data_IF_468668180231
#
_entry.id   IF_468668180231
#
_cell.length_a   1.000
_cell.length_b   1.000
_cell.length_c   1.000
_cell.angle_alpha   90.00
_cell.angle_beta   90.00
_cell.angle_gamma   90.00
#
_symmetry.space_group_name_H-M   'P 1'
#
loop_
_entity.id
_entity.type
_entity.pdbx_description
1 polymer ?
#
# COMPACT_ATOMS: atom_id res chain seq x y z
N UNK A 1 12.78 19.17 18.62
CA UNK A 1 10.86 19.68 18.18
C UNK A 1 10.18 19.14 16.55
N UNK A 2 9.81 17.90 17.04
CA UNK A 2 9.38 16.90 15.79
C UNK A 2 8.52 17.66 14.94
N UNK A 3 8.55 18.04 13.70
CA UNK A 3 7.71 18.65 12.64
C UNK A 3 6.10 18.00 12.55
N UNK A 4 5.85 16.99 13.41
CA UNK A 4 4.65 16.62 12.66
C UNK A 4 3.44 17.50 12.55
N UNK A 5 3.10 17.50 11.59
CA UNK A 5 2.23 18.59 11.14
C UNK A 5 1.35 18.18 10.38
N UNK A 6 -0.01 18.40 10.61
CA UNK A 6 -1.33 18.60 10.10
C UNK A 6 -1.21 19.70 8.57
N UNK A 7 -1.60 18.94 7.81
CA UNK A 7 -1.66 19.80 6.58
C UNK A 7 -1.90 21.40 6.41
N UNK A 8 -2.92 21.71 7.43
CA UNK A 8 -3.60 23.08 7.29
C UNK A 8 -2.66 24.10 7.86
N UNK A 9 -1.32 23.77 8.31
CA UNK A 9 -0.16 24.00 9.09
C UNK A 9 0.84 24.36 7.57
N UNK A 10 0.40 23.47 6.94
CA UNK A 10 1.77 23.71 6.05
C UNK A 10 2.18 25.05 5.11
N UNK A 11 0.66 25.54 4.88
CA UNK A 11 0.39 26.69 3.88
C UNK A 11 1.75 27.59 5.12
N UNK A 12 1.11 27.56 5.95
CA UNK A 12 1.54 28.96 7.12
C UNK A 12 3.76 28.55 7.19
N UNK A 13 3.83 27.73 7.02
CA UNK A 13 5.22 26.81 7.26
C UNK A 13 5.66 27.97 5.90
N UNK A 14 5.19 27.46 4.87
CA UNK A 14 5.56 27.84 3.65
C UNK A 14 5.64 29.19 3.48
N UNK A 15 4.90 29.84 4.15
CA UNK A 15 5.32 31.37 3.91
C UNK A 15 6.27 31.94 4.39
N UNK A 16 6.40 31.12 5.93
CA UNK A 16 7.63 31.75 6.34
C UNK A 16 9.14 31.47 6.17
N UNK A 17 8.86 30.17 5.12
CA UNK A 17 10.11 29.74 4.84
C UNK A 17 10.96 30.99 3.73
N UNK A 18 9.50 30.92 3.07
CA UNK A 18 9.86 31.91 2.04
C UNK A 18 9.95 33.13 2.41
N UNK A 19 9.65 34.02 3.06
CA UNK A 19 9.83 35.13 3.83
C UNK A 19 11.31 34.90 4.75
N UNK A 20 11.59 34.14 5.35
CA UNK A 20 12.99 34.27 6.02
C UNK A 20 14.21 34.22 5.24
N UNK A 21 13.69 33.78 3.45
CA UNK A 21 15.26 33.03 2.53
C UNK A 21 15.11 33.58 1.15
N UNK A 22 16.28 34.15 0.60
CA UNK A 22 16.14 34.88 -0.44
C UNK A 22 16.21 33.75 -1.50
N UNK A 23 16.54 32.30 -1.15
CA UNK A 23 17.20 31.52 -2.41
C UNK A 23 15.94 30.23 -1.69
N UNK A 24 15.12 29.56 -2.40
CA UNK A 24 14.55 28.55 -1.59
C UNK A 24 13.75 27.55 -3.28
N UNK A 25 14.59 26.41 -2.96
CA UNK A 25 13.69 25.60 -3.94
C UNK A 25 12.79 24.66 -3.57
N UNK A 26 11.72 24.85 -3.84
CA UNK A 26 10.70 23.89 -3.59
C UNK A 26 10.83 22.40 -4.30
N UNK A 27 10.57 21.07 -3.97
CA UNK A 27 10.60 19.91 -4.44
C UNK A 27 9.43 19.41 -4.69
N UNK A 28 9.23 19.45 -6.71
CA UNK A 28 8.13 18.92 -7.28
C UNK A 28 7.88 17.45 -6.97
N UNK A 29 7.60 16.49 -6.52
CA UNK A 29 7.65 14.93 -6.05
C UNK A 29 6.76 14.55 -7.46
N UNK A 30 6.66 15.02 -8.21
CA UNK A 30 6.49 14.54 -9.69
C UNK A 30 6.82 14.75 -10.55
N UNK A 31 7.92 15.42 -10.32
CA UNK A 31 8.79 15.44 -11.56
C UNK A 31 10.20 15.32 -11.25
N UNK A 32 10.75 15.44 -9.81
CA UNK A 32 11.91 15.52 -9.60
C UNK A 32 12.56 14.05 -8.94
N UNK A 33 11.53 13.54 -8.53
CA UNK A 33 11.88 12.07 -7.87
C UNK A 33 12.39 11.53 -9.69
N UNK A 34 13.41 10.83 -8.98
CA UNK A 34 14.11 9.25 -9.89
C UNK A 34 13.25 8.04 -10.15
N UNK A 35 11.92 8.32 -10.88
CA UNK A 35 10.87 6.69 -10.68
C UNK A 35 12.00 5.60 -11.07
N UNK A 36 13.47 5.41 -11.80
CA UNK A 36 13.80 3.74 -12.08
C UNK A 36 14.21 3.56 -10.39
N UNK A 37 15.24 4.09 -9.73
CA UNK A 37 15.78 4.10 -8.93
C UNK A 37 14.94 3.99 -7.57
N UNK A 38 13.79 4.82 -7.29
CA UNK A 38 12.82 5.07 -6.17
C UNK A 38 12.36 3.33 -5.83
N UNK A 39 12.05 3.55 -4.88
CA UNK A 39 10.88 2.08 -4.26
C UNK A 39 9.90 2.43 -4.12
N UNK A 40 8.66 1.85 -4.15
CA UNK A 40 7.26 2.00 -4.45
C UNK A 40 6.60 3.19 -3.44
N UNK A 41 6.26 4.22 -3.83
CA UNK A 41 5.38 5.47 -3.19
C UNK A 41 4.13 5.85 -4.34
N UNK A 42 2.99 6.36 -3.36
CA UNK A 42 2.17 7.34 -3.99
C UNK A 42 2.21 8.55 -3.60
N UNK A 43 1.79 9.28 -4.84
CA UNK A 43 1.35 10.75 -4.72
C UNK A 43 0.35 10.93 -4.53
N UNK A 44 -0.26 11.61 -3.88
CA UNK A 44 -1.80 12.36 -3.95
C UNK A 44 -1.74 13.60 -4.81
N UNK A 45 -2.98 13.20 -5.86
CA UNK A 45 -2.85 13.97 -6.92
C UNK A 45 -3.34 16.27 -6.42
N UNK A 46 -4.04 15.43 -5.35
CA UNK A 46 -4.53 16.81 -5.23
C UNK A 46 -3.76 17.73 -4.15
N UNK A 47 -2.89 17.41 -2.45
CA UNK A 47 -2.39 17.85 -1.52
C UNK A 47 -0.77 17.62 -2.35
N UNK A 48 -0.34 17.11 -3.18
CA UNK A 48 0.83 16.57 -3.73
C UNK A 48 1.75 16.26 -2.62
N UNK A 49 1.30 15.53 -1.94
CA UNK A 49 1.89 14.54 -0.72
C UNK A 49 2.31 13.64 -1.02
N UNK A 50 3.49 13.13 -0.80
CA UNK A 50 3.99 11.70 -1.03
C UNK A 50 4.09 10.74 0.02
N UNK A 51 3.17 9.85 -0.08
CA UNK A 51 3.68 8.84 0.99
C UNK A 51 4.18 7.58 0.53
N UNK A 52 5.45 6.83 1.25
CA UNK A 52 6.10 5.83 0.82
C UNK A 52 4.83 4.70 1.13
N UNK A 53 5.31 3.86 0.19
CA UNK A 53 4.61 2.30 0.07
C UNK A 53 5.47 0.86 1.00
N UNK A 54 6.77 1.15 0.13
CA UNK A 54 7.68 0.19 0.46
C UNK A 54 8.74 -0.51 -0.30
N UNK A 55 9.75 -1.10 -0.63
CA UNK A 55 10.59 -1.78 -1.09
C UNK A 55 9.61 -2.80 -1.91
N UNK A 56 9.52 -3.20 -3.24
CA UNK A 56 8.77 -3.77 -4.09
C UNK A 56 9.22 -5.50 -3.85
N UNK A 57 9.38 -6.26 -3.06
CA UNK A 57 9.92 -7.50 -3.13
C UNK A 57 9.52 -8.47 -3.89
N UNK A 58 8.44 -8.19 -4.21
CA UNK A 58 7.06 -9.19 -5.03
C UNK A 58 5.64 -8.68 -5.59
N UNK A 59 5.57 -9.03 -6.40
CA UNK A 59 4.16 -8.68 -7.62
C UNK A 59 3.14 -10.36 -7.21
N UNK A 60 2.56 -10.19 -6.45
CA UNK A 60 1.19 -11.32 -5.95
C UNK A 60 0.59 -11.16 -7.59
N UNK A 61 0.57 -12.43 -8.04
CA UNK A 61 -0.93 -12.58 -9.28
C UNK A 61 -1.86 -13.40 -8.97
N UNK A 62 -3.17 -13.25 -9.25
CA UNK A 62 -3.95 -15.04 -9.02
C UNK A 62 -3.55 -16.14 -9.69
N UNK A 63 -3.59 -17.07 -9.28
CA UNK A 63 -3.39 -18.30 -9.87
C UNK A 63 -4.59 -18.68 -10.96
N UNK A 64 -4.60 -19.19 -12.44
CA UNK A 64 -5.42 -19.11 -13.27
C UNK A 64 -6.44 -20.64 -13.11
N UNK A 65 -4.96 -21.33 -12.16
CA UNK A 65 -5.22 -23.24 -12.27
C UNK A 65 -5.83 -22.96 -11.41
N UNK A 66 -6.16 -22.45 -9.88
CA UNK A 66 -6.46 -22.20 -8.90
C UNK A 66 -7.93 -21.23 -8.65
N UNK A 67 -8.43 -21.10 -9.95
CA UNK A 67 -10.11 -20.38 -10.03
C UNK A 67 -10.53 -21.82 -9.90
N UNK A 68 -11.78 -21.22 -8.64
CA UNK A 68 -12.94 -22.48 -8.50
C UNK A 68 -14.50 -21.84 -9.23
N UNK A 69 -14.52 -20.40 -9.49
CA UNK A 69 -15.71 -20.25 -10.34
C UNK A 69 -15.24 -18.81 -10.93
N UNK A 70 -16.00 -18.51 -11.60
CA UNK A 70 -15.47 -17.32 -12.54
C UNK A 70 -14.26 -17.50 -13.90
N UNK A 71 -14.01 -16.60 -14.28
CA UNK A 71 -12.79 -16.48 -15.17
C UNK A 71 -11.78 -15.59 -14.54
N UNK A 72 -10.91 -15.04 -15.29
CA UNK A 72 -9.82 -13.49 -15.20
C UNK A 72 -10.01 -12.96 -16.34
N UNK A 73 -10.06 -11.60 -16.78
CA UNK A 73 -9.72 -11.30 -17.92
C UNK A 73 -8.46 -10.10 -17.80
N UNK A 74 -7.19 -10.67 -18.41
CA UNK A 74 -6.08 -9.97 -18.45
C UNK A 74 -6.14 -8.70 -19.53
N UNK A 75 -6.28 -7.58 -18.80
CA UNK A 75 -6.30 -6.26 -19.57
C UNK A 75 -4.48 -5.87 -20.16
N UNK A 76 -4.82 -4.72 -21.16
CA UNK A 76 -3.67 -4.47 -21.93
C UNK A 76 -2.84 -3.51 -21.06
N UNK A 77 -3.19 -3.07 -19.83
CA UNK A 77 -2.73 -1.90 -18.97
C UNK A 77 -1.90 -2.98 -17.64
N UNK A 78 -1.88 -4.45 -18.14
CA UNK A 78 -1.44 -5.81 -16.89
C UNK A 78 -2.22 -5.89 -15.88
N UNK A 79 -3.70 -4.99 -15.88
CA UNK A 79 -4.56 -5.60 -14.67
C UNK A 79 -5.09 -6.65 -15.02
N UNK A 80 -6.05 -7.27 -13.87
CA UNK A 80 -6.94 -8.82 -13.72
C UNK A 80 -8.33 -7.98 -13.64
N UNK A 81 -9.39 -8.75 -14.38
CA UNK A 81 -10.80 -8.54 -14.35
C UNK A 81 -11.25 -9.74 -13.65
N UNK A 82 -11.67 -10.01 -12.26
CA UNK A 82 -12.39 -11.14 -12.10
C UNK A 82 -13.86 -11.29 -12.59
N UNK A 83 -14.31 -11.82 -13.43
CA UNK A 83 -15.54 -12.49 -14.05
C UNK A 83 -16.52 -13.50 -13.33
N UNK A 84 -17.24 -13.26 -12.95
CA UNK A 84 -18.26 -14.11 -12.45
C UNK A 84 -19.08 -14.81 -13.79
N UNK A 85 -18.78 -16.18 -13.58
CA UNK A 85 -19.26 -16.70 -14.55
C UNK A 85 -21.03 -16.91 -14.67
N UNK A 86 -21.95 -16.78 -15.17
CA UNK A 86 -23.42 -16.93 -15.55
C UNK A 86 -23.37 -18.51 -15.61
N UNK A 87 -22.59 -19.27 -15.07
CA UNK A 87 -22.91 -20.69 -15.53
C UNK A 87 -24.52 -21.11 -14.05
N UNK A 88 -24.64 -21.07 -14.12
CA UNK A 88 -26.56 -21.41 -13.67
C UNK A 88 -26.21 -22.64 -12.70
N UNK A 89 -25.54 -23.66 -13.23
CA UNK A 89 -25.83 -25.15 -13.21
C UNK A 89 -25.22 -25.06 -11.30
N UNK A 90 -24.47 -24.46 -10.60
CA UNK A 90 -24.17 -24.81 -9.19
C UNK A 90 -24.86 -24.04 -8.31
N UNK A 91 -25.29 -23.10 -8.47
CA UNK A 91 -26.36 -21.96 -8.01
C UNK A 91 -25.07 -21.30 -6.61
N UNK A 92 -23.65 -21.32 -7.52
CA UNK A 92 -22.75 -20.57 -6.82
C UNK A 92 -22.68 -19.06 -7.39
N UNK A 93 -22.17 -17.79 -6.94
CA UNK A 93 -22.50 -16.77 -7.60
C UNK A 93 -21.41 -15.99 -7.32
N UNK A 94 -20.61 -16.65 -7.72
CA UNK A 94 -19.21 -15.90 -6.92
C UNK A 94 -17.66 -16.52 -8.00
N UNK A 95 -16.99 -15.25 -8.07
CA UNK A 95 -15.62 -15.71 -8.45
C UNK A 95 -14.59 -15.91 -7.36
N UNK A 96 -14.01 -16.62 -7.33
CA UNK A 96 -13.13 -17.33 -6.25
C UNK A 96 -11.59 -17.77 -6.51
N UNK A 97 -10.44 -16.91 -6.01
CA UNK A 97 -8.88 -17.25 -6.27
C UNK A 97 -8.63 -16.96 -5.98
N UNK A 98 -7.01 -17.88 -5.69
CA UNK A 98 -6.44 -18.19 -4.64
C UNK A 98 -5.12 -17.69 -5.77
N UNK A 99 -4.08 -16.92 -5.04
CA UNK A 99 -2.80 -16.07 -5.53
C UNK A 99 -1.85 -17.75 -4.97
N UNK A 100 -0.93 -18.12 -5.86
CA UNK A 100 0.00 -18.75 -6.28
C UNK A 100 0.82 -19.22 -4.60
N UNK A 101 1.02 -18.19 -4.21
CA UNK A 101 2.14 -18.04 -2.93
C UNK A 101 2.13 -18.10 -1.78
N UNK A 102 2.65 -18.17 -0.59
CA UNK A 102 2.40 -17.93 0.79
C UNK A 102 3.49 -16.87 0.60
N UNK A 103 3.23 -15.94 1.50
CA UNK A 103 4.14 -14.85 1.63
C UNK A 103 4.55 -14.95 3.68
N UNK A 104 6.05 -14.50 3.45
CA UNK A 104 6.51 -14.29 5.33
C UNK A 104 6.47 -12.55 5.57
N UNK A 105 5.61 -12.48 6.95
CA UNK A 105 5.79 -11.43 7.10
C UNK A 105 6.81 -10.45 7.34
N UNK A 106 7.84 -11.75 8.36
CA UNK A 106 9.20 -10.90 8.40
C UNK A 106 9.79 -10.61 7.97
N UNK A 107 9.39 -10.79 6.47
CA UNK A 107 10.76 -10.25 5.32
C UNK A 107 9.90 -9.82 4.44
N UNK A 108 8.62 -9.05 4.23
CA UNK A 108 7.67 -8.84 3.62
C UNK A 108 6.06 -8.47 4.36
N UNK A 109 6.66 -7.48 5.27
CA UNK A 109 5.31 -7.36 5.98
C UNK A 109 4.01 -6.28 5.32
N UNK A 110 4.66 -5.87 4.42
CA UNK A 110 3.38 -4.60 3.51
C UNK A 110 2.70 -5.44 2.43
N UNK A 111 1.56 -5.22 1.99
CA UNK A 111 0.63 -5.60 1.37
C UNK A 111 0.10 -4.34 0.55
N UNK A 112 0.55 -4.22 -0.42
CA UNK A 112 -0.07 -3.24 -1.15
C UNK A 112 -1.34 -3.79 -2.29
N UNK A 113 -2.07 -3.01 -1.77
CA UNK A 113 -3.38 -3.51 -2.78
C UNK A 113 -4.28 -2.12 -3.36
N UNK A 114 -4.62 -2.73 -5.26
CA UNK A 114 -4.92 -1.49 -5.34
C UNK A 114 -6.19 -2.36 -6.23
N UNK A 115 -7.20 -1.85 -6.43
CA UNK A 115 -8.53 -2.32 -6.98
C UNK A 115 -9.47 -1.16 -7.55
N UNK A 116 -10.18 -1.38 -8.53
CA UNK A 116 -11.61 -0.90 -8.98
C UNK A 116 -12.61 -1.42 -8.90
N UNK A 117 -13.70 -0.55 -8.54
CA UNK A 117 -14.98 -1.13 -8.58
C UNK A 117 -16.22 -0.19 -9.71
N UNK A 118 -16.20 -0.79 -10.17
CA UNK A 118 -17.20 -0.05 -11.71
C UNK A 118 -18.93 0.01 -11.05
N UNK A 119 -19.32 -0.48 -10.42
CA UNK A 119 -20.40 -0.51 -10.11
C UNK A 119 -20.70 -0.60 -8.54
N UNK A 120 -22.01 0.28 -8.21
CA UNK A 120 -22.26 0.13 -6.56
C UNK A 120 -22.76 -1.26 -6.13
N UNK A 121 -22.79 -2.47 -6.75
CA UNK A 121 -23.34 -4.06 -7.06
C UNK A 121 -21.74 -4.40 -6.46
N UNK A 122 -20.92 -3.79 -6.83
CA UNK A 122 -19.17 -4.55 -7.04
C UNK A 122 -18.93 -4.27 -5.56
N UNK A 123 -18.36 -5.90 -5.61
CA UNK A 123 -17.66 -5.73 -3.93
C UNK A 123 -16.27 -6.86 -3.90
N UNK A 124 -15.25 -6.74 -3.42
CA UNK A 124 -14.36 -7.67 -3.27
C UNK A 124 -14.23 -7.97 -2.17
N UNK A 125 -13.81 -9.41 -1.66
CA UNK A 125 -13.35 -9.63 -0.37
C UNK A 125 -11.95 -10.33 -0.81
N UNK A 126 -11.25 -9.37 0.00
CA UNK A 126 -9.60 -10.18 0.25
C UNK A 126 -9.37 -11.10 1.63
N UNK A 127 -9.34 -12.14 1.73
CA UNK A 127 -8.90 -13.16 2.58
C UNK A 127 -7.27 -13.22 2.63
N UNK A 128 -6.97 -13.64 3.88
CA UNK A 128 -5.65 -13.84 4.44
C UNK A 128 -5.68 -15.11 5.14
N UNK A 129 -5.64 -15.94 4.53
CA UNK A 129 -5.24 -17.02 5.31
C UNK A 129 -4.27 -17.87 6.33
N UNK A 130 -3.67 -18.29 6.86
CA UNK A 130 -2.67 -18.77 7.59
C UNK A 130 -1.72 -19.54 6.58
N UNK A 131 -1.13 -19.05 6.44
CA UNK A 131 0.26 -19.92 5.33
C UNK A 131 0.07 -21.59 5.19
N UNK A 132 0.01 -22.10 6.72
CA UNK A 132 0.00 -23.83 6.64
C UNK A 132 -1.37 -24.71 6.15
N UNK A 133 -2.63 -23.48 6.17
CA UNK A 133 -3.67 -24.27 5.88
C UNK A 133 -4.32 -23.99 4.10
N UNK A 134 -3.24 -23.27 3.57
CA UNK A 134 -3.49 -23.33 1.85
C UNK A 134 -4.20 -24.49 1.07
N UNK A 135 -3.73 -25.81 1.21
CA UNK A 135 -4.23 -26.58 0.59
C UNK A 135 -5.37 -27.16 0.89
N UNK A 136 -5.75 -26.99 2.63
CA UNK A 136 -7.22 -27.42 3.50
C UNK A 136 -7.80 -26.53 2.43
N UNK A 137 -7.57 -25.18 2.51
CA UNK A 137 -8.37 -24.06 2.28
C UNK A 137 -9.05 -24.25 0.80
N UNK A 138 -8.27 -24.52 -0.28
CA UNK A 138 -8.49 -24.65 -1.28
C UNK A 138 -9.49 -26.02 -1.32
N UNK A 139 -9.41 -26.88 -0.45
CA UNK A 139 -9.93 -28.67 -0.81
C UNK A 139 -11.04 -28.29 -0.38
N UNK A 140 -11.13 -27.61 0.87
CA UNK A 140 -12.96 -27.23 1.33
C UNK A 140 -13.26 -26.26 0.80
N UNK A 141 -12.93 -25.34 -0.22
CA UNK A 141 -13.52 -24.71 -1.26
C UNK A 141 -14.56 -25.71 -2.25
N UNK A 142 -13.37 -26.55 -2.89
CA UNK A 142 -13.64 -27.52 -4.00
C UNK A 142 -14.77 -28.45 -3.32
N UNK A 143 -14.54 -28.63 -1.96
CA UNK A 143 -15.43 -30.01 -1.51
C UNK A 143 -16.98 -29.44 -0.88
N UNK A 144 -16.51 -28.21 -0.85
CA UNK A 144 -18.70 -27.38 -0.51
C UNK A 144 -18.87 -27.06 -1.99
N UNK A 145 -18.28 -27.17 -2.94
CA UNK A 145 -19.30 -27.11 -4.43
C UNK A 145 -19.57 -28.19 -5.01
N UNK A 146 -18.58 -29.54 -4.40
CA UNK A 146 -19.32 -30.83 -5.20
C UNK A 146 -20.48 -31.46 -4.62
N UNK A 147 -20.21 -31.17 -2.67
CA UNK A 147 -20.82 -32.18 -2.13
C UNK A 147 -22.41 -31.56 -1.19
N UNK A 148 -22.61 -30.69 -1.49
CA UNK A 148 -23.76 -29.82 -0.71
C UNK A 148 -23.52 -30.07 1.05
N UNK A 149 -22.62 -31.03 1.38
CA UNK A 149 -22.80 -31.37 2.90
C UNK A 149 -21.88 -30.17 3.53
N UNK A 150 -22.52 -30.20 4.56
CA UNK A 150 -21.92 -28.96 5.66
C UNK A 150 -20.68 -29.80 6.46
N UNK A 151 -19.44 -29.04 5.00
CA UNK A 151 -18.22 -29.27 5.60
C UNK A 151 -17.78 -28.42 6.74
N UNK A 152 -17.57 -28.75 8.30
CA UNK A 152 -17.46 -28.34 9.47
C UNK A 152 -16.07 -27.03 8.84
N UNK A 153 -16.80 -25.74 9.60
CA UNK A 153 -15.68 -24.51 9.36
C UNK A 153 -14.46 -24.43 10.34
N UNK A 154 -14.52 -25.98 11.28
CA UNK A 154 -14.22 -25.69 12.54
C UNK A 154 -12.65 -25.65 12.67
N UNK A 155 -11.81 -25.75 12.00
CA UNK A 155 -10.54 -25.51 11.94
C UNK A 155 -10.08 -24.67 10.98
N UNK A 156 -10.38 -23.59 10.16
CA UNK A 156 -10.17 -22.65 9.02
C UNK A 156 -9.47 -21.89 10.04
N UNK A 157 -8.88 -20.97 9.81
CA UNK A 157 -8.63 -19.57 10.29
C UNK A 157 -8.13 -18.34 9.28
N UNK A 158 -8.58 -17.24 9.50
CA UNK A 158 -8.69 -16.17 8.01
C UNK A 158 -8.83 -15.07 9.06
N UNK A 159 -8.06 -13.82 8.30
CA UNK A 159 -8.77 -12.39 8.06
C UNK A 159 -9.14 -11.93 6.79
N UNK A 160 -10.09 -11.56 6.89
CA UNK A 160 -11.04 -10.81 5.75
C UNK A 160 -11.11 -9.22 5.54
N UNK A 161 -11.29 -8.40 4.72
CA UNK A 161 -11.34 -7.54 4.20
C UNK A 161 -12.36 -7.18 3.69
N UNK A 162 -13.54 -7.19 3.57
CA UNK A 162 -14.94 -6.80 2.17
C UNK A 162 -14.71 -5.49 2.08
N UNK A 163 -14.47 -4.89 0.74
CA UNK A 163 -14.49 -4.17 -0.18
C UNK A 163 -15.41 -3.77 -0.84
N UNK A 164 -16.24 -2.27 -0.51
CA UNK A 164 -17.01 -1.98 -1.05
C UNK A 164 -16.98 -0.73 -1.90
N UNK A 165 -17.54 -0.26 -2.47
CA UNK A 165 -17.61 1.30 -2.76
C UNK A 165 -18.14 2.32 -1.80
N UNK A 166 -18.60 2.06 -0.86
CA UNK A 166 -18.91 2.99 0.09
C UNK A 166 -18.87 2.36 1.69
N UNK A 167 -18.18 1.08 2.16
CA UNK A 167 -17.49 0.60 3.16
C UNK A 167 -17.05 -0.54 2.97
N UNK A 168 -15.83 -0.67 3.70
CA UNK A 168 -14.78 -1.35 4.26
C UNK A 168 -15.06 -2.15 5.85
N UNK A 169 -15.03 -3.63 5.44
CA UNK A 169 -15.03 -4.05 7.16
C UNK A 169 -14.23 -5.36 6.67
N UNK A 170 -13.75 -5.25 8.33
CA UNK A 170 -12.39 -6.12 8.77
C UNK A 170 -13.27 -6.95 9.65
N UNK A 171 -13.25 -8.15 9.11
CA UNK A 171 -13.58 -9.45 10.12
C UNK A 171 -12.86 -10.61 9.99
N UNK A 172 -12.63 -10.98 11.33
CA UNK A 172 -11.65 -12.45 12.07
C UNK A 172 -12.45 -13.45 11.71
N UNK A 173 -12.19 -14.36 11.44
CA UNK A 173 -12.67 -15.96 11.59
C UNK A 173 -12.09 -16.51 12.52
N UNK A 174 -12.13 -17.17 13.51
CA UNK A 174 -11.82 -18.03 14.72
C UNK A 174 -11.96 -19.13 14.83
N UNK A 175 -11.27 -20.16 15.06
CA UNK A 175 -11.72 -21.53 15.54
C UNK A 175 -12.68 -21.76 15.88
N UNK A 176 -13.90 -21.69 16.20
CA UNK A 176 -14.84 -22.27 17.38
C UNK A 176 -15.76 -21.17 17.88
N UNK A 177 -15.19 -20.22 17.36
CA UNK A 177 -16.03 -18.88 18.07
C UNK A 177 -16.59 -17.68 17.16
N UNK A 178 -16.81 -18.16 15.98
CA UNK A 178 -17.34 -17.58 15.09
C UNK A 178 -16.82 -15.83 14.41
N UNK A 179 -17.50 -15.05 13.91
CA UNK A 179 -17.32 -14.02 13.32
C UNK A 179 -17.14 -12.48 14.58
N UNK A 180 -15.86 -11.98 14.20
CA UNK A 180 -15.67 -11.21 15.08
C UNK A 180 -15.37 -9.36 14.02
N UNK A 181 -16.76 -9.06 14.08
CA UNK A 181 -16.69 -7.59 12.98
C UNK A 181 -16.42 -6.23 13.69
N UNK A 182 -15.33 -5.77 12.96
CA UNK A 182 -15.38 -4.32 12.95
C UNK A 182 -15.39 -3.66 11.67
N UNK A 183 -16.33 -2.87 11.55
CA UNK A 183 -17.35 -2.60 10.10
C UNK A 183 -17.08 -0.61 10.15
N UNK A 184 -16.65 -0.53 9.19
CA UNK A 184 -16.13 1.33 9.31
C UNK A 184 -16.62 2.01 7.77
N UNK A 185 -17.32 2.74 7.60
CA UNK A 185 -17.77 3.65 6.75
C UNK A 185 -17.03 4.39 6.00
N UNK A 186 -16.41 3.90 4.93
CA UNK A 186 -15.68 4.94 4.13
C UNK A 186 -16.90 6.32 3.65
N UNK A 187 -16.39 7.68 3.55
CA UNK A 187 -16.74 8.42 3.43
C UNK A 187 -16.47 8.54 1.42
N UNK A 188 -17.60 8.57 0.94
CA UNK A 188 -17.82 8.94 -0.13
C UNK A 188 -17.47 7.61 -1.44
N UNK A 189 -18.11 7.48 -2.62
CA UNK A 189 -18.17 6.15 -3.89
C UNK A 189 -16.74 6.31 -4.37
N UNK A 190 -16.20 5.34 -3.72
CA UNK A 190 -14.67 5.31 -4.71
C UNK A 190 -15.02 4.03 -5.63
N UNK A 191 -14.62 4.78 -6.49
CA UNK A 191 -14.01 3.57 -7.50
C UNK A 191 -12.94 2.98 -7.93
N UNK A 192 -12.00 3.22 -7.31
CA UNK A 192 -11.10 2.84 -7.06
C UNK A 192 -10.50 3.29 -5.65
N UNK A 193 -9.94 2.17 -4.75
CA UNK A 193 -9.37 2.04 -3.46
C UNK A 193 -8.47 1.65 -3.54
N UNK A 194 -6.90 2.70 -2.93
CA UNK A 194 -5.78 2.22 -2.89
C UNK A 194 -5.23 2.06 -1.49
N UNK A 195 -4.58 0.71 -0.82
CA UNK A 195 -4.70 0.35 0.48
C UNK A 195 -3.31 0.16 1.21
N UNK A 196 -2.61 0.37 1.84
CA UNK A 196 -1.64 -0.63 2.56
C UNK A 196 -1.89 -1.06 3.99
N UNK A 197 -1.43 -2.17 3.48
CA UNK A 197 -1.40 -2.89 4.88
C UNK A 197 -0.28 -3.56 5.69
N UNK A 198 0.12 -3.09 6.62
CA UNK A 198 1.07 -3.57 7.75
C UNK A 198 0.88 -4.29 8.73
N UNK A 199 0.95 -5.80 8.14
CA UNK A 199 0.68 -6.89 8.56
C UNK A 199 1.26 -7.31 9.99
N UNK A 200 2.39 -7.41 10.18
CA UNK A 200 3.11 -6.91 11.15
C UNK A 200 3.29 -6.22 12.45
N UNK A 201 2.29 -5.07 12.18
CA UNK A 201 2.09 -4.04 13.05
C UNK A 201 0.21 -3.69 12.75
N UNK A 202 -0.46 -4.53 12.14
CA UNK A 202 -1.97 -4.45 12.09
C UNK A 202 -2.56 -2.86 11.53
N UNK A 203 -1.03 -2.17 11.40
CA UNK A 203 -1.72 -0.72 10.70
C UNK A 203 -2.82 -0.80 9.39
N UNK A 204 -3.89 0.05 8.96
CA UNK A 204 -4.24 0.13 7.44
C UNK A 204 -4.08 1.90 7.33
N UNK A 205 -3.60 2.04 5.93
CA UNK A 205 -3.53 3.24 5.34
C UNK A 205 -4.85 3.42 3.89
N UNK A 206 -5.55 4.11 3.99
CA UNK A 206 -6.30 4.34 2.58
C UNK A 206 -5.43 5.21 2.25
N UNK A 207 -5.03 5.37 1.16
CA UNK A 207 -4.33 6.63 -0.01
C UNK A 207 -5.49 7.33 -0.52
N UNK A 208 -6.42 7.22 -0.78
CA UNK A 208 -7.32 7.60 -1.36
C UNK A 208 -7.97 9.11 -0.55
N UNK A 209 -8.45 8.29 0.65
CA UNK A 209 -8.40 9.49 1.46
C UNK A 209 -7.67 9.94 2.94
N UNK A 210 -6.78 9.15 3.06
CA UNK A 210 -5.54 9.16 3.61
C UNK A 210 -6.34 8.53 5.13
N UNK A 211 -7.35 8.16 5.39
CA UNK A 211 -7.46 7.30 6.92
C UNK A 211 -6.36 6.12 6.92
N UNK A 212 -6.52 6.05 8.53
CA UNK A 212 -5.85 4.64 9.21
C UNK A 212 -6.40 4.06 9.91
N UNK A 213 -6.11 2.78 10.14
CA UNK A 213 -6.77 1.98 11.21
C UNK A 213 -6.05 1.08 11.34
N UNK A 214 -6.25 0.02 12.72
CA UNK A 214 -6.02 -0.83 13.90
C UNK A 214 -6.53 -1.88 13.33
N UNK A 215 -5.85 -2.85 12.56
CA UNK A 215 -6.84 -3.98 12.98
C UNK A 215 -5.64 -5.74 13.72
N UNK A 216 -6.43 -6.03 14.75
CA UNK A 216 -5.11 -6.57 15.58
C UNK A 216 -4.85 -7.64 15.70
N UNK A 217 -6.18 -8.34 14.62
CA UNK A 217 -6.27 -9.77 14.02
C UNK A 217 -4.71 -10.36 13.21
N UNK A 218 -4.62 -9.02 12.45
CA UNK A 218 -3.61 -9.15 11.58
C UNK A 218 -1.98 -9.71 12.16
N UNK A 219 -2.08 -9.71 13.67
CA UNK A 219 -0.67 -9.85 14.28
C UNK A 219 -0.79 -11.09 14.63
N UNK A 220 -1.79 -11.91 14.42
CA UNK A 220 -1.56 -13.68 15.12
C UNK A 220 -1.54 -14.38 14.15
N UNK A 221 -1.16 -13.97 12.57
CA UNK A 221 -0.34 -15.15 11.89
C UNK A 221 0.98 -14.46 11.43
N UNK A 222 2.24 -15.09 11.22
CA UNK A 222 3.54 -15.14 10.90
C UNK A 222 3.42 -15.10 9.24
N UNK A 223 2.91 -16.37 8.82
CA UNK A 223 2.74 -16.50 6.82
C UNK A 223 1.36 -16.19 6.59
N UNK A 224 0.84 -15.49 5.70
CA UNK A 224 -0.20 -16.16 4.72
C UNK A 224 -0.63 -16.15 3.17
N UNK A 225 -1.46 -17.14 3.20
CA UNK A 225 -1.68 -16.66 1.62
C UNK A 225 -3.14 -16.17 1.13
N UNK A 226 -3.29 -15.46 0.23
CA UNK A 226 -4.76 -14.37 -0.27
C UNK A 226 -5.11 -15.06 -1.13
N UNK A 227 -6.37 -14.84 -0.87
CA UNK A 227 -7.53 -15.46 -1.72
C UNK A 227 -8.46 -14.05 -1.94
N UNK A 228 -9.21 -14.40 -3.34
CA UNK A 228 -9.84 -13.21 -3.45
C UNK A 228 -11.30 -13.46 -3.98
N UNK A 229 -12.58 -12.72 -3.46
CA UNK A 229 -13.04 -13.02 -3.76
C UNK A 229 -14.32 -11.98 -4.34
N UNK A 230 -15.48 -12.22 -5.16
CA UNK A 230 -16.59 -11.60 -5.31
C UNK A 230 -17.90 -11.99 -5.54
N UNK A 231 -19.04 -11.36 -5.51
CA UNK A 231 -20.18 -12.00 -5.72
C UNK A 231 -20.84 -11.89 -7.77
N UNK A 232 -21.98 -12.29 -7.29
CA UNK A 232 -22.81 -11.83 -8.44
C UNK A 232 -23.01 -10.41 -9.86
N UNK A 233 -22.91 -10.44 -10.55
CA UNK A 233 -22.38 -9.42 -11.46
C UNK A 233 -21.61 -7.93 -10.48
N UNK A 234 -20.45 -8.95 -10.07
CA UNK A 234 -19.37 -8.22 -9.84
C UNK A 234 -17.97 -8.10 -10.55
N UNK A 235 -17.18 -7.23 -11.20
CA UNK A 235 -16.85 -7.09 -11.98
C UNK A 235 -15.27 -6.29 -11.30
N UNK A 236 -14.84 -6.52 -10.07
CA UNK A 236 -13.92 -5.74 -9.65
C UNK A 236 -12.47 -6.15 -10.12
N UNK A 237 -11.46 -5.00 -10.44
CA UNK A 237 -10.48 -4.88 -11.05
C UNK A 237 -9.22 -4.61 -10.49
N UNK A 238 -8.32 -5.79 -10.42
CA UNK A 238 -7.22 -5.96 -9.66
C UNK A 238 -6.23 -5.01 -10.55
N UNK A 239 -5.68 -4.03 -9.64
CA UNK A 239 -4.62 -3.47 -10.41
C UNK A 239 -3.32 -3.81 -10.18
N UNK A 240 -3.10 -3.69 -8.96
CA UNK A 240 -1.93 -4.18 -8.26
C UNK A 240 -2.21 -4.80 -6.87
N UNK A 241 -1.31 -5.83 -6.70
CA UNK A 241 -1.22 -6.72 -5.46
C UNK A 241 0.20 -6.88 -4.96
N UNK A 242 0.98 -6.20 -4.56
CA UNK A 242 2.49 -6.21 -3.86
C UNK A 242 2.50 -6.66 -2.60
N UNK A 243 4.04 -7.23 -2.57
CA UNK A 243 4.48 -7.08 -1.17
C UNK A 243 5.84 -6.73 -1.10
N UNK A 244 6.18 -6.07 -0.14
CA UNK A 244 7.04 -4.65 -0.02
C UNK A 244 7.70 -5.19 1.51
N UNK A 245 8.78 -4.78 1.28
CA UNK A 245 9.95 -4.79 2.76
C UNK A 245 8.94 -3.22 3.22
N UNK A 246 9.03 -3.07 4.66
CA UNK A 246 8.55 -2.04 5.41
C UNK A 246 9.88 -0.83 4.89
N UNK A 247 10.94 -0.62 5.25
CA UNK A 247 11.78 0.19 4.51
C UNK A 247 12.25 0.50 3.57
N UNK A 248 12.42 1.68 2.40
CA UNK A 248 13.28 1.66 1.39
C UNK A 248 13.60 3.14 1.16
N UNK A 249 14.21 3.33 0.25
CA UNK A 249 14.65 4.33 -0.35
C UNK A 249 13.80 5.48 -1.75
N UNK A 250 13.59 6.72 -1.49
CA UNK A 250 13.07 7.66 -2.50
C UNK A 250 14.48 8.24 -2.60
N UNK A 251 14.73 7.98 -4.07
CA UNK A 251 15.95 9.29 -4.92
C UNK A 251 15.27 10.30 -5.97
N UNK A 252 15.90 11.41 -4.99
CA UNK A 252 15.50 12.88 -6.18
C UNK A 252 17.07 12.94 -7.87
N UNK A 253 16.44 13.49 -8.74
CA UNK A 253 16.69 13.45 -9.44
C UNK A 253 18.68 14.21 -8.96
N UNK A 254 19.26 14.14 -9.67
CA UNK A 254 20.72 15.00 -8.80
C UNK A 254 19.91 16.53 -9.24
N UNK A 255 21.13 17.66 -8.67
CA UNK A 255 20.18 19.08 -8.69
C UNK A 255 21.56 19.50 -8.66
N UNK A 256 21.62 20.67 -9.99
CA UNK A 256 22.46 21.80 -9.98
C UNK A 256 21.93 22.69 -8.89
N UNK A 257 22.59 23.18 -7.95
CA UNK A 257 22.80 24.18 -7.42
C UNK A 257 23.62 25.44 -7.23
N UNK A 258 23.13 26.73 -7.23
CA UNK A 258 23.31 27.79 -7.01
C UNK A 258 24.24 28.63 -6.39
N UNK A 259 24.26 28.44 -5.09
CA UNK A 259 25.30 28.64 -3.81
C UNK A 259 25.63 27.17 -3.36
N UNK A 260 26.73 27.43 -2.91
CA UNK A 260 28.03 26.39 -2.37
C UNK A 260 27.11 26.01 -0.98
N UNK A 261 26.62 26.58 -0.16
CA UNK A 261 25.93 26.30 1.19
C UNK A 261 24.40 26.36 1.38
N UNK A 262 24.24 25.00 1.31
CA UNK A 262 22.36 24.74 1.13
C UNK A 262 22.15 24.40 2.76
N UNK A 263 20.68 24.54 3.21
CA UNK A 263 20.09 23.61 3.94
C UNK A 263 18.91 23.18 3.60
N UNK A 264 18.83 21.65 4.14
CA UNK A 264 17.37 21.31 3.73
C UNK A 264 16.77 21.27 4.41
N UNK A 265 15.45 21.46 4.86
CA UNK A 265 14.57 21.41 5.27
C UNK A 265 12.76 20.50 4.72
N UNK A 266 12.77 19.55 5.71
CA UNK A 266 11.52 18.81 5.60
C UNK A 266 10.17 18.61 6.19
N UNK A 267 9.23 18.55 6.05
CA UNK A 267 7.56 18.57 6.56
C UNK A 267 7.24 17.09 6.14
N UNK A 268 7.20 16.25 7.58
CA UNK A 268 7.06 15.00 7.29
C UNK A 268 6.01 14.01 8.22
N UNK A 269 5.65 13.54 8.29
CA UNK A 269 4.90 12.02 9.27
C UNK A 269 5.87 10.78 9.04
N UNK A 270 5.86 10.54 10.32
CA UNK A 270 6.78 9.08 10.44
C UNK A 270 8.57 9.73 11.39
N UNK A 271 9.62 8.95 10.21
CA UNK A 271 10.90 9.06 10.71
C UNK A 271 12.00 9.24 9.78
N UNK A 272 11.43 9.96 8.51
CA UNK A 272 12.82 9.65 7.31
C UNK A 272 14.09 10.06 7.17
N UNK A 273 14.77 9.86 6.99
CA UNK A 273 16.07 9.96 7.02
C UNK A 273 16.95 10.37 5.84
N UNK A 274 17.42 11.68 5.59
CA UNK A 274 17.61 12.11 4.42
C UNK A 274 19.25 11.92 4.49
N UNK A 275 19.95 11.22 3.33
CA UNK A 275 21.05 11.11 2.57
C UNK A 275 21.61 11.63 1.55
N UNK A 276 22.79 12.32 1.52
CA UNK A 276 23.60 12.51 0.52
C UNK A 276 24.11 12.57 0.01
N UNK A 277 24.54 12.02 -1.18
CA UNK A 277 26.02 11.61 -1.88
C UNK A 277 27.45 12.42 -1.45
N UNK A 278 28.20 11.66 -0.69
CA UNK A 278 29.52 12.50 -0.76
C UNK A 278 30.74 12.25 -1.77
N UNK A 279 30.69 12.83 -2.68
CA UNK A 279 31.92 12.24 -3.71
C UNK A 279 33.21 12.04 -3.46
N UNK A 280 33.15 12.83 -2.15
CA UNK A 280 34.58 12.49 -1.07
C UNK A 280 34.86 11.10 -0.78
N UNK A 281 33.54 10.59 -0.11
CA UNK A 281 33.89 9.24 0.59
C UNK A 281 33.22 8.44 -0.25
N UNK A 282 32.48 8.54 -1.23
CA UNK A 282 31.75 7.95 -2.77
C UNK A 282 30.53 7.17 -2.29
N UNK A 283 29.90 7.71 -0.72
CA UNK A 283 29.01 6.99 -0.18
C UNK A 283 27.79 7.62 -0.12
N UNK A 284 26.54 7.09 0.32
CA UNK A 284 25.66 8.12 1.12
C UNK A 284 25.65 8.58 2.36
N UNK A 285 25.49 9.69 2.87
CA UNK A 285 25.97 10.06 4.22
C UNK A 285 24.71 10.55 4.89
N UNK A 286 24.12 10.10 5.92
CA UNK A 286 23.21 10.94 6.32
C UNK A 286 23.59 12.09 7.24
N UNK A 287 22.40 13.16 6.61
CA UNK A 287 22.35 14.27 7.38
C UNK A 287 21.66 14.63 8.43
N UNK A 288 21.92 15.64 9.12
CA UNK A 288 20.75 16.26 10.45
C UNK A 288 19.57 17.00 9.32
N UNK A 289 18.65 16.93 10.09
CA UNK A 289 17.75 17.97 9.68
C UNK A 289 18.32 19.68 9.77
N UNK A 290 18.13 20.33 8.80
CA UNK A 290 18.94 21.97 9.18
C UNK A 290 20.53 21.51 9.45
N UNK A 291 21.23 20.40 8.61
CA UNK A 291 22.49 20.69 8.41
C UNK A 291 23.23 21.54 7.17
N UNK A 292 23.85 22.45 7.21
CA UNK A 292 24.58 22.85 6.04
C UNK A 292 24.71 21.73 4.90
N UNK A 293 24.70 21.58 3.87
CA UNK A 293 25.40 20.89 2.83
C UNK A 293 26.65 21.55 2.40
N UNK A 294 27.32 21.48 2.31
CA UNK A 294 28.65 22.01 1.26
C UNK A 294 28.83 21.27 -0.19
N UNK A 295 27.97 21.96 -1.16
CA UNK A 295 28.43 20.36 -2.47
C UNK A 295 28.85 22.16 -3.66
N UNK A 296 29.40 21.92 -4.25
CA UNK A 296 30.44 22.96 -5.15
C UNK A 296 29.33 23.22 -6.63
N UNK A 297 28.59 21.96 -7.15
CA UNK A 297 28.17 21.85 -8.19
C UNK A 297 26.32 21.59 -8.36
N UNK A 298 26.40 20.39 -7.99
CA UNK A 298 25.25 19.11 -7.59
C UNK A 298 25.12 18.57 -6.20
N UNK A 299 24.10 18.40 -6.12
CA UNK A 299 23.56 17.80 -4.97
C UNK A 299 22.49 16.33 -5.36
N UNK A 300 23.25 15.01 -5.31
CA UNK A 300 22.57 14.13 -5.35
C UNK A 300 21.80 14.03 -3.87
N UNK A 301 20.84 13.33 -3.89
CA UNK A 301 19.71 13.58 -2.43
C UNK A 301 18.66 12.11 -2.78
N UNK A 302 18.93 11.40 -1.49
CA UNK A 302 18.01 9.91 -1.45
C UNK A 302 17.16 10.16 -0.02
N UNK A 303 16.04 9.98 0.19
CA UNK A 303 15.19 9.77 1.26
C UNK A 303 15.08 8.13 2.20
N UNK A 304 15.90 8.05 3.00
CA UNK A 304 15.23 6.41 3.82
C UNK A 304 13.75 6.52 4.35
N UNK A 305 12.58 5.73 4.24
CA UNK A 305 11.36 6.45 4.89
C UNK A 305 10.91 4.68 5.10
N UNK A 306 9.86 4.76 6.39
CA UNK A 306 9.31 3.85 6.24
C UNK A 306 7.96 3.20 5.85
N UNK A 307 7.78 2.27 5.31
CA UNK A 307 6.12 2.32 4.81
C UNK A 307 4.76 2.70 5.79
N UNK A 308 4.16 3.74 5.15
CA UNK A 308 3.14 5.01 5.31
C UNK A 308 3.89 6.48 5.86
N UNK A 309 5.31 6.09 5.87
CA UNK A 309 5.66 7.60 6.34
C UNK A 309 4.82 8.53 5.17
N UNK A 310 4.78 9.62 5.16
CA UNK A 310 4.63 10.72 4.42
C UNK A 310 5.26 12.07 4.43
N UNK A 311 6.00 12.65 3.19
CA UNK A 311 6.43 13.45 2.63
C UNK A 311 5.54 14.90 2.59
N UNK A 312 5.37 15.94 3.27
CA UNK A 312 4.28 17.12 2.62
C UNK A 312 5.01 17.81 2.04
N UNK A 313 6.32 18.48 2.06
CA UNK A 313 7.28 18.62 1.24
C UNK A 313 8.67 18.73 2.06
N UNK A 314 9.24 19.38 0.79
CA UNK A 314 10.76 19.46 1.09
C UNK A 314 11.41 20.78 0.77
N UNK A 315 12.37 21.31 0.57
CA UNK A 315 12.98 22.71 0.26
C UNK A 315 14.25 22.83 0.28
N UNK A 316 14.89 23.20 -0.12
CA UNK A 316 16.30 23.02 -0.43
C UNK A 316 16.75 24.83 -0.28
N UNK A 317 17.34 25.05 0.47
CA UNK A 317 17.37 26.90 0.90
C UNK A 317 18.99 27.47 1.02
N UNK A 318 19.34 27.65 0.20
CA UNK A 318 20.68 28.34 -0.14
C UNK A 318 20.89 29.58 0.99
N UNK A 319 22.19 29.57 1.18
CA UNK A 319 22.84 30.70 2.41
C UNK A 319 23.73 31.40 1.65
#
# INVERSE_FOLDING_TARGET
MTNQINSKYLSILKEEIYKQNNTVREFDFCKDIDLLNSDKFFIDKISKELCFIGKIEKKMKPNKDDILYGNLLENSDGSIEMITDLLKYLGHKACTIFCNETYDINTMPILFFDCELNNKSDHLYLRLWDGEQYSEAIQYCKDKTFTNKEVSMSNLQFNQIFIDTDKIKFDEHERHTGWNKEGIKISNRHTRIQMIINLSTGKIRFLNDGKRFFFEPLLKMNKYNIMLTNNFDSRPKIRELLCAQEEGYIYFKPLKITSRKQKLKLFYHGAPKVEVFSERHKEWIRIKENSIIDSSQEIMIRIKMSAMDILYGMYLIGQ
#
